data_IF_913673828046
#
_entry.id   IF_913673828046
#
_cell.length_a   1.000
_cell.length_b   1.000
_cell.length_c   1.000
_cell.angle_alpha   90.00
_cell.angle_beta   90.00
_cell.angle_gamma   90.00
#
_symmetry.space_group_name_H-M   'P 1'
#
loop_
_entity.id
_entity.type
_entity.pdbx_description
1 polymer ?
#
# COMPACT_ATOMS: atom_id res chain seq x y z
N UNK A 1 -36.22 52.78 17.14
CA UNK A 1 -36.97 51.77 15.88
C UNK A 1 -36.07 50.99 16.21
N UNK A 2 -34.70 51.19 16.25
CA UNK A 2 -33.90 50.33 15.90
C UNK A 2 -33.87 48.59 16.76
N UNK A 3 -33.97 48.75 18.16
CA UNK A 3 -34.08 47.97 19.38
C UNK A 3 -35.58 47.02 18.82
N UNK A 4 -36.89 47.72 17.94
CA UNK A 4 -38.08 46.75 18.09
C UNK A 4 -37.59 45.88 16.69
N UNK A 5 -37.17 46.62 15.60
CA UNK A 5 -36.32 46.04 14.34
C UNK A 5 -35.17 44.72 14.68
N UNK A 6 -34.46 44.88 15.60
CA UNK A 6 -33.71 43.81 16.25
C UNK A 6 -34.20 42.48 17.13
N UNK A 7 -35.43 42.85 17.77
CA UNK A 7 -36.04 41.82 18.24
C UNK A 7 -36.86 41.09 17.39
N UNK A 8 -37.70 42.32 16.12
CA UNK A 8 -38.03 41.01 14.94
C UNK A 8 -37.41 40.07 14.52
N UNK A 9 -36.12 40.30 14.12
CA UNK A 9 -34.95 39.95 13.69
C UNK A 9 -34.80 38.63 14.24
N UNK A 10 -34.23 38.82 15.29
CA UNK A 10 -33.58 37.90 16.61
C UNK A 10 -35.22 36.79 16.25
N UNK A 11 -36.29 37.17 16.52
CA UNK A 11 -37.55 36.53 16.41
C UNK A 11 -37.30 35.30 15.35
N UNK A 12 -37.08 35.93 14.69
CA UNK A 12 -37.14 35.34 12.99
C UNK A 12 -36.04 34.28 12.64
N UNK A 13 -34.39 34.29 13.72
CA UNK A 13 -33.91 33.78 13.55
C UNK A 13 -34.32 32.36 14.23
N UNK A 14 -34.86 32.49 15.60
CA UNK A 14 -34.91 31.39 16.59
C UNK A 14 -36.08 30.86 15.94
N UNK A 15 -36.81 31.15 14.98
CA UNK A 15 -37.67 30.76 14.25
C UNK A 15 -37.17 29.69 13.16
N UNK A 16 -36.12 30.52 12.38
CA UNK A 16 -35.33 29.52 11.55
C UNK A 16 -34.48 28.19 11.79
N UNK A 17 -34.06 28.61 13.36
CA UNK A 17 -33.18 27.57 14.08
C UNK A 17 -34.52 25.88 14.48
N UNK A 18 -35.57 26.36 14.34
CA UNK A 18 -37.01 25.28 14.45
C UNK A 18 -36.81 24.27 13.22
N UNK A 19 -36.07 24.60 11.91
CA UNK A 19 -35.74 23.51 10.74
C UNK A 19 -34.38 24.09 10.53
N UNK A 20 -34.06 22.47 11.31
CA UNK A 20 -32.64 22.07 11.18
C UNK A 20 -32.32 21.54 10.02
N UNK A 21 -31.49 22.17 9.22
CA UNK A 21 -31.40 22.05 7.43
C UNK A 21 -29.42 21.18 7.86
N UNK A 22 -29.24 20.65 6.76
CA UNK A 22 -28.09 20.05 6.79
C UNK A 22 -26.69 21.10 6.65
N UNK A 23 -26.11 21.51 6.88
CA UNK A 23 -24.92 22.49 6.73
C UNK A 23 -23.91 22.25 5.17
N UNK A 24 -23.86 20.82 5.16
CA UNK A 24 -23.17 20.05 3.98
C UNK A 24 -23.79 19.15 3.19
N UNK A 25 -23.65 19.21 2.36
CA UNK A 25 -24.04 17.97 1.18
C UNK A 25 -23.46 16.81 1.84
N UNK A 26 -23.62 15.62 1.97
CA UNK A 26 -23.22 14.47 2.29
C UNK A 26 -24.30 13.06 2.40
N UNK A 27 -23.90 12.32 2.99
CA UNK A 27 -24.71 11.28 3.28
C UNK A 27 -25.29 11.28 4.87
N UNK A 28 -26.28 11.41 4.91
CA UNK A 28 -26.59 11.36 6.80
C UNK A 28 -26.39 10.02 7.68
N UNK A 29 -25.78 9.79 8.31
CA UNK A 29 -25.75 8.17 9.48
C UNK A 29 -27.56 8.63 10.07
N UNK A 30 -27.65 7.01 10.78
CA UNK A 30 -28.61 6.81 11.62
C UNK A 30 -29.07 8.52 12.26
N UNK A 31 -30.29 8.46 12.28
CA UNK A 31 -30.67 9.53 13.55
C UNK A 31 -30.20 9.09 15.02
N UNK A 32 -29.72 10.01 15.90
CA UNK A 32 -29.83 9.80 17.20
C UNK A 32 -31.23 10.33 18.70
N UNK A 33 -31.82 11.10 17.76
CA UNK A 33 -32.93 11.25 18.51
C UNK A 33 -34.37 10.06 17.37
N UNK A 34 -35.36 10.54 18.15
CA UNK A 34 -36.58 9.93 17.59
C UNK A 34 -37.16 10.74 17.43
N UNK A 35 -38.52 10.86 16.70
CA UNK A 35 -39.98 11.68 16.55
C UNK A 35 -40.44 11.96 17.87
N UNK A 36 -40.86 13.01 18.60
CA UNK A 36 -41.21 13.68 19.99
C UNK A 36 -40.53 13.88 20.93
N UNK A 37 -38.63 13.27 20.58
CA UNK A 37 -37.62 13.59 21.46
C UNK A 37 -37.49 15.32 22.00
N UNK A 38 -37.45 15.59 23.02
CA UNK A 38 -37.00 17.17 23.48
C UNK A 38 -35.26 17.12 23.06
N UNK A 39 -34.93 18.37 22.48
CA UNK A 39 -34.06 18.93 21.90
C UNK A 39 -33.44 19.69 22.61
N UNK A 40 -32.90 20.09 23.25
CA UNK A 40 -32.01 21.67 23.66
C UNK A 40 -30.99 22.29 22.81
N UNK A 41 -30.94 23.55 22.95
CA UNK A 41 -29.83 23.93 21.78
C UNK A 41 -28.31 24.03 22.63
N UNK A 42 -27.52 23.70 21.69
CA UNK A 42 -26.26 23.64 21.93
C UNK A 42 -25.99 21.91 23.18
N UNK A 43 -26.76 20.93 23.04
CA UNK A 43 -26.79 19.93 23.65
C UNK A 43 -25.57 19.22 22.84
N UNK A 44 -24.70 18.60 23.84
CA UNK A 44 -23.51 17.46 23.25
C UNK A 44 -24.04 16.40 22.46
N UNK A 45 -24.80 15.80 22.55
CA UNK A 45 -25.43 14.75 21.69
C UNK A 45 -25.74 15.36 20.02
N UNK A 46 -24.92 15.30 19.25
CA UNK A 46 -25.55 15.46 17.86
C UNK A 46 -27.01 14.73 17.24
N UNK A 47 -27.75 15.41 16.94
CA UNK A 47 -29.05 14.73 16.55
C UNK A 47 -28.97 13.89 15.56
N UNK A 48 -27.98 14.21 14.43
CA UNK A 48 -27.40 13.16 13.05
C UNK A 48 -25.92 13.80 12.80
N UNK A 49 -25.22 12.47 12.19
CA UNK A 49 -24.32 12.90 11.52
C UNK A 49 -24.18 13.14 10.36
N UNK A 50 -23.77 14.44 9.44
CA UNK A 50 -23.67 14.14 7.91
C UNK A 50 -22.60 13.63 7.23
N UNK A 51 -22.30 12.68 6.66
CA UNK A 51 -20.50 12.94 6.47
C UNK A 51 -20.37 12.53 4.85
N UNK A 52 -19.81 13.72 4.05
CA UNK A 52 -18.83 13.70 2.78
C UNK A 52 -18.07 12.63 2.56
N UNK A 53 -18.37 11.97 1.83
CA UNK A 53 -18.01 10.82 1.29
C UNK A 53 -17.53 10.31 -0.03
N UNK A 54 -17.57 11.72 -0.63
CA UNK A 54 -16.88 12.10 -2.29
C UNK A 54 -16.53 13.41 -2.17
N UNK A 55 -15.32 13.57 -2.17
CA UNK A 55 -13.96 12.85 -2.35
C UNK A 55 -13.67 12.27 -0.87
N UNK A 56 -13.33 11.15 -0.28
CA UNK A 56 -12.84 10.39 0.72
C UNK A 56 -11.47 10.99 0.86
N UNK A 57 -11.15 11.09 2.62
CA UNK A 57 -9.86 10.98 3.43
C UNK A 57 -8.98 9.46 3.69
N UNK A 58 -7.91 9.12 3.19
CA UNK A 58 -7.69 8.37 3.59
C UNK A 58 -6.59 8.84 4.49
N UNK A 59 -6.09 8.11 5.48
CA UNK A 59 -5.06 8.70 6.26
C UNK A 59 -4.09 7.60 6.18
N UNK A 60 -2.74 8.26 5.92
CA UNK A 60 -1.77 7.15 5.73
C UNK A 60 -0.75 7.36 6.81
N UNK A 61 -0.38 6.44 7.60
CA UNK A 61 0.31 6.66 8.79
C UNK A 61 1.70 6.09 8.15
N UNK A 62 2.98 6.68 8.13
CA UNK A 62 4.18 6.41 7.75
C UNK A 62 5.43 6.61 8.75
N UNK A 63 6.45 5.79 9.33
CA UNK A 63 7.52 6.36 9.75
C UNK A 63 8.03 7.80 9.47
N UNK A 64 8.31 8.25 10.32
CA UNK A 64 9.11 10.01 9.84
C UNK A 64 10.30 9.89 9.00
N UNK A 65 11.15 8.32 9.50
CA UNK A 65 12.62 7.89 8.44
C UNK A 65 11.89 7.84 6.90
N UNK A 66 11.02 7.48 6.62
CA UNK A 66 10.39 6.79 5.57
C UNK A 66 9.89 7.70 4.63
N UNK A 67 9.23 9.08 5.62
CA UNK A 67 8.61 10.16 4.60
C UNK A 67 9.65 11.19 4.25
N UNK A 68 10.69 11.20 5.47
CA UNK A 68 12.33 11.85 4.56
C UNK A 68 12.84 11.09 3.50
N UNK A 69 13.28 10.52 3.64
CA UNK A 69 13.53 9.33 2.27
C UNK A 69 12.97 9.68 1.21
N UNK A 70 11.59 9.31 1.24
CA UNK A 70 10.54 9.83 0.28
C UNK A 70 10.73 11.02 -0.33
N UNK A 71 10.66 11.95 0.89
CA UNK A 71 11.35 13.83 -0.52
C UNK A 71 12.02 13.48 -0.47
N UNK A 72 13.21 13.01 -0.26
CA UNK A 72 14.50 12.94 -0.64
C UNK A 72 14.39 12.42 -2.40
N UNK A 73 14.02 11.22 -2.18
CA UNK A 73 13.94 10.53 -3.44
C UNK A 73 12.76 11.63 -4.54
N UNK A 74 12.15 12.01 -4.17
CA UNK A 74 11.07 13.13 -5.21
C UNK A 74 12.05 14.24 -5.27
N UNK A 75 12.66 15.01 -4.14
CA UNK A 75 13.67 15.85 -5.14
C UNK A 75 14.92 15.42 -5.51
N UNK A 76 15.18 13.86 -5.70
CA UNK A 76 16.17 13.62 -6.57
C UNK A 76 15.88 13.54 -7.67
N UNK A 77 14.48 13.42 -8.01
CA UNK A 77 13.54 13.09 -9.35
C UNK A 77 13.17 11.89 -9.49
N UNK A 78 13.71 10.41 -8.73
CA UNK A 78 13.76 9.17 -8.91
C UNK A 78 12.16 8.81 -8.59
N UNK A 79 11.32 9.86 -8.27
CA UNK A 79 9.71 9.68 -7.98
C UNK A 79 9.09 10.09 -9.13
N UNK A 80 8.34 9.73 -9.71
CA UNK A 80 7.20 10.39 -11.07
C UNK A 80 6.41 11.02 -10.05
N UNK A 81 7.01 12.42 -10.24
CA UNK A 81 5.67 13.97 -9.99
C UNK A 81 4.87 13.85 -11.14
N UNK A 82 3.34 13.52 -11.16
CA UNK A 82 2.32 13.79 -11.71
C UNK A 82 1.48 14.84 -11.49
N UNK A 83 2.03 15.97 -11.48
CA UNK A 83 1.49 17.27 -11.28
C UNK A 83 1.55 17.71 -9.54
N UNK A 84 2.59 18.75 -9.09
CA UNK A 84 2.49 19.29 -7.81
C UNK A 84 3.05 18.54 -7.03
N UNK A 85 2.94 18.89 -5.32
CA UNK A 85 3.74 17.78 -4.31
C UNK A 85 2.53 16.87 -4.10
N UNK A 86 2.28 15.79 -4.94
CA UNK A 86 1.09 14.78 -4.76
C UNK A 86 1.63 13.71 -5.58
N UNK A 87 1.62 12.32 -5.03
CA UNK A 87 2.21 11.11 -5.38
C UNK A 87 1.29 10.28 -5.75
N UNK A 88 0.60 9.67 -7.00
CA UNK A 88 -0.33 8.38 -7.50
C UNK A 88 -0.03 7.34 -5.99
N UNK A 89 -1.17 7.36 -5.74
CA UNK A 89 -1.81 6.23 -4.98
C UNK A 89 -2.81 5.36 -5.39
N UNK A 90 -2.78 4.11 -5.46
CA UNK A 90 -3.51 2.86 -5.40
C UNK A 90 -3.96 2.45 -4.00
N UNK A 91 -4.88 2.23 -3.87
CA UNK A 91 -5.64 1.49 -2.95
C UNK A 91 -6.14 -0.37 -3.25
N UNK A 92 -5.40 -0.55 -2.10
CA UNK A 92 -5.64 -2.44 -2.10
C UNK A 92 -6.89 -2.23 -0.45
N UNK A 93 -7.99 -2.99 -1.15
CA UNK A 93 -9.38 -3.03 -0.10
C UNK A 93 -8.69 -3.96 0.62
N UNK A 94 -9.50 -4.31 2.11
CA UNK A 94 -9.51 -5.48 3.06
C UNK A 94 -9.39 -7.02 2.08
N UNK A 95 -10.48 -7.00 1.62
CA UNK A 95 -10.66 -8.58 0.89
C UNK A 95 -9.28 -8.11 -0.40
N UNK A 96 -8.05 -7.38 -0.31
CA UNK A 96 -7.06 -7.91 -1.24
C UNK A 96 -7.65 -7.36 -2.97
N UNK A 97 -9.15 -6.81 -3.01
CA UNK A 97 -9.21 -6.37 -4.39
C UNK A 97 -8.67 -4.86 -4.62
N UNK A 98 -8.18 -4.53 -5.84
CA UNK A 98 -7.93 -3.22 -6.15
C UNK A 98 -9.12 -2.73 -6.50
N UNK A 99 -8.86 -1.15 -5.89
CA UNK A 99 -9.79 -0.13 -5.90
C UNK A 99 -9.65 0.06 -7.54
N UNK A 100 -10.68 0.43 -8.86
CA UNK A 100 -10.33 0.70 -9.92
C UNK A 100 -10.22 2.24 -10.47
N UNK A 101 -9.83 3.17 -9.11
CA UNK A 101 -9.61 4.50 -9.49
C UNK A 101 -8.14 4.72 -8.52
N UNK A 102 -7.20 5.17 -9.24
CA UNK A 102 -6.24 6.03 -8.59
C UNK A 102 -6.37 7.37 -7.78
N UNK A 103 -5.80 7.05 -6.61
CA UNK A 103 -6.08 8.41 -5.89
C UNK A 103 -4.14 9.32 -5.89
N UNK A 104 -4.85 10.23 -5.20
CA UNK A 104 -3.44 11.73 -5.21
C UNK A 104 -3.03 11.37 -3.49
N UNK A 105 -1.97 11.25 -2.94
CA UNK A 105 -1.43 11.63 -1.89
C UNK A 105 -0.86 12.59 -1.48
N UNK A 106 -1.69 13.78 -0.99
CA UNK A 106 -1.06 14.82 -0.46
C UNK A 106 -0.26 15.21 1.02
N UNK A 107 0.85 15.23 0.99
CA UNK A 107 1.74 15.45 2.25
C UNK A 107 0.97 16.50 2.91
N UNK A 108 -0.05 16.52 3.59
CA UNK A 108 -1.11 17.46 4.72
C UNK A 108 -0.93 17.31 5.84
N UNK A 109 0.03 17.63 6.31
CA UNK A 109 0.43 17.62 7.69
C UNK A 109 2.36 17.24 8.24
N UNK A 110 2.63 18.61 9.09
CA UNK A 110 4.33 18.89 9.56
C UNK A 110 3.97 18.14 10.63
N UNK A 111 3.01 18.14 11.35
CA UNK A 111 3.06 17.09 12.90
C UNK A 111 3.36 15.52 12.75
N UNK A 112 4.52 15.39 13.48
CA UNK A 112 5.05 14.02 13.82
C UNK A 112 3.89 13.77 14.76
N UNK A 113 3.74 12.64 14.96
CA UNK A 113 3.33 11.85 16.33
C UNK A 113 4.11 11.60 17.34
N UNK A 114 4.30 12.93 18.37
CA UNK A 114 5.50 12.48 19.22
C UNK A 114 5.82 10.73 19.89
N UNK A 115 4.53 9.64 20.41
CA UNK A 115 4.14 8.32 20.86
C UNK A 115 4.55 7.61 19.48
N UNK A 116 4.54 7.76 18.60
CA UNK A 116 4.80 7.20 17.78
C UNK A 116 6.05 7.13 16.31
N UNK A 117 6.46 8.60 16.31
CA UNK A 117 7.42 9.08 15.62
C UNK A 117 6.97 8.82 14.24
N UNK A 118 5.52 8.83 13.99
CA UNK A 118 5.13 8.73 12.83
C UNK A 118 4.36 9.85 12.11
N UNK A 119 4.00 9.88 10.64
CA UNK A 119 3.49 11.44 10.14
C UNK A 119 2.22 10.67 9.71
N UNK A 120 0.96 11.10 9.65
CA UNK A 120 -0.35 11.03 9.18
C UNK A 120 -0.28 11.64 7.62
N UNK A 121 -0.24 10.97 6.56
CA UNK A 121 -0.35 11.52 5.29
C UNK A 121 -1.64 11.51 5.03
N UNK A 122 -2.29 12.79 4.17
CA UNK A 122 -3.48 12.38 3.43
C UNK A 122 -3.85 12.41 2.12
N UNK A 123 -4.32 11.05 1.68
CA UNK A 123 -4.79 10.72 0.65
C UNK A 123 -6.39 11.43 -0.29
N UNK A 124 -6.34 11.59 -1.15
CA UNK A 124 -7.70 11.38 -1.94
C UNK A 124 -7.92 11.51 -2.94
N UNK A 125 -9.22 10.28 -3.22
CA UNK A 125 -9.54 9.81 -4.72
C UNK A 125 -10.95 10.27 -4.92
N UNK A 126 -11.54 9.77 -6.35
CA UNK A 126 -13.21 9.88 -6.48
C UNK A 126 -14.05 8.34 -5.86
N UNK A 127 -14.91 8.46 -5.52
CA UNK A 127 -15.60 7.86 -4.63
C UNK A 127 -16.87 7.91 -5.17
N UNK A 128 -17.25 7.76 -6.25
CA UNK A 128 -19.06 8.36 -6.78
C UNK A 128 -20.20 7.43 -6.35
N UNK A 129 -18.90 5.75 -6.81
CA UNK A 129 -19.80 4.73 -6.14
C UNK A 129 -20.15 4.09 -4.91
N UNK A 130 -19.97 5.39 -4.22
CA UNK A 130 -19.62 4.88 -2.46
C UNK A 130 -19.28 3.58 -1.57
N UNK A 131 -18.47 3.08 -2.40
CA UNK A 131 -17.46 1.79 -2.23
C UNK A 131 -16.67 2.21 -0.96
N UNK A 132 -16.06 2.92 -0.71
CA UNK A 132 -15.28 3.09 0.32
C UNK A 132 -16.02 3.53 1.25
N UNK A 133 -15.94 3.26 2.57
CA UNK A 133 -17.24 4.11 3.97
C UNK A 133 -16.21 4.46 4.83
N UNK A 134 -16.69 5.65 5.21
CA UNK A 134 -16.02 5.88 6.73
C UNK A 134 -15.42 4.89 7.34
N UNK A 135 -14.31 4.77 8.26
CA UNK A 135 -13.52 3.81 8.84
C UNK A 135 -13.13 2.54 8.25
N UNK A 136 -13.18 2.34 7.34
CA UNK A 136 -12.74 1.45 6.55
C UNK A 136 -11.19 1.12 6.23
N UNK A 137 -10.33 -0.29 6.96
CA UNK A 137 -9.21 -0.31 6.27
C UNK A 137 -8.78 -0.34 5.12
N UNK A 138 -8.09 0.53 4.55
CA UNK A 138 -7.23 0.51 3.43
C UNK A 138 -5.78 -0.18 2.77
N UNK A 139 -5.43 -0.62 2.32
CA UNK A 139 -4.11 -0.46 1.93
C UNK A 139 -3.60 0.63 1.58
N UNK A 140 -2.46 1.96 1.14
CA UNK A 140 -2.28 2.89 0.00
C UNK A 140 -1.15 1.88 -0.33
N UNK A 141 -1.02 1.87 -1.87
CA UNK A 141 0.33 1.27 -2.62
C UNK A 141 0.81 2.29 -3.09
N UNK A 142 1.83 3.15 -2.81
CA UNK A 142 2.62 4.55 -3.29
C UNK A 142 3.14 3.85 -4.55
N UNK A 143 3.03 4.42 -5.68
CA UNK A 143 3.81 3.71 -7.10
C UNK A 143 4.89 4.44 -6.86
N UNK A 144 5.95 4.46 -6.16
CA UNK A 144 7.28 4.86 -6.02
C UNK A 144 8.00 4.91 -7.61
N UNK A 145 8.82 5.39 -7.95
CA UNK A 145 8.90 5.58 -9.46
C UNK A 145 10.09 4.32 -10.20
N UNK A 146 10.06 3.78 -11.39
CA UNK A 146 10.80 3.08 -11.76
C UNK A 146 12.26 3.67 -11.82
N UNK A 147 13.11 2.76 -11.23
CA UNK A 147 14.59 2.61 -10.99
C UNK A 147 15.07 1.58 -11.92
N UNK A 148 15.09 2.09 -13.02
CA UNK A 148 15.69 1.26 -14.23
C UNK A 148 17.35 0.91 -14.04
N UNK A 149 17.61 1.64 -13.24
CA UNK A 149 19.46 1.33 -12.56
C UNK A 149 19.41 0.35 -11.53
N UNK A 150 18.41 -0.16 -10.78
CA UNK A 150 18.60 -0.67 -9.56
C UNK A 150 18.78 -1.90 -9.92
N UNK A 151 20.10 -2.24 -9.53
CA UNK A 151 20.28 -3.71 -9.17
C UNK A 151 19.90 -4.49 -7.88
N UNK A 152 18.91 -5.65 -8.27
CA UNK A 152 18.39 -6.56 -7.34
C UNK A 152 19.50 -7.79 -6.73
N UNK A 153 20.07 -7.54 -6.03
CA UNK A 153 20.91 -8.50 -5.02
C UNK A 153 20.08 -10.09 -4.58
N UNK A 154 19.94 -10.99 -4.94
CA UNK A 154 19.52 -12.46 -3.88
C UNK A 154 19.84 -11.94 -2.57
N UNK A 155 19.06 -12.47 -1.17
CA UNK A 155 19.51 -11.86 -0.03
C UNK A 155 20.44 -13.13 0.36
N UNK A 156 20.59 -13.97 0.05
CA UNK A 156 21.54 -15.20 0.45
C UNK A 156 22.97 -14.82 -0.03
N UNK A 157 23.10 -13.99 -0.60
CA UNK A 157 24.27 -13.59 -1.34
C UNK A 157 24.84 -12.90 -0.67
N UNK A 158 23.95 -11.97 0.11
CA UNK A 158 24.50 -10.22 1.06
C UNK A 158 24.67 -10.78 2.58
N UNK A 159 25.76 -11.01 2.97
CA UNK A 159 26.65 -10.99 4.57
C UNK A 159 26.81 -9.64 4.99
N UNK A 160 26.47 -9.94 6.40
CA UNK A 160 26.73 -8.88 7.17
C UNK A 160 28.44 -9.10 7.81
N UNK A 161 28.74 -7.85 8.03
CA UNK A 161 30.35 -7.65 8.85
C UNK A 161 30.23 -8.45 10.33
N UNK A 162 31.18 -8.04 11.36
CA UNK A 162 31.01 -7.95 12.95
C UNK A 162 30.27 -6.49 13.06
N UNK A 163 30.82 -5.46 12.37
CA UNK A 163 30.09 -4.22 12.24
C UNK A 163 28.69 -4.24 11.92
N UNK A 164 28.24 -4.84 11.25
CA UNK A 164 26.47 -4.52 10.47
C UNK A 164 26.55 -4.21 9.04
N UNK A 165 27.46 -3.93 8.65
CA UNK A 165 27.87 -3.27 7.24
C UNK A 165 27.51 -4.36 6.39
N UNK A 166 26.48 -4.54 5.22
CA UNK A 166 26.38 -5.43 4.45
C UNK A 166 27.33 -5.62 3.62
N UNK A 167 27.91 -6.90 3.05
CA UNK A 167 29.44 -7.25 2.12
C UNK A 167 28.55 -8.49 1.14
N UNK A 168 28.93 -8.23 0.20
CA UNK A 168 28.81 -9.57 -0.94
C UNK A 168 30.23 -10.10 -1.36
N UNK A 169 30.12 -10.97 -1.44
CA UNK A 169 31.20 -12.32 -2.01
C UNK A 169 30.66 -12.19 -3.38
N UNK A 170 31.89 -11.66 -3.90
CA UNK A 170 31.90 -11.72 -5.98
C UNK A 170 32.76 -12.15 -6.51
N UNK A 171 32.92 -12.74 -7.70
CA UNK A 171 33.57 -13.55 -8.20
C UNK A 171 34.14 -12.67 -9.72
N UNK A 172 35.78 -12.17 -9.27
CA UNK A 172 36.36 -11.36 -10.59
C UNK A 172 36.73 -12.20 -11.61
N UNK A 173 37.00 -11.72 -13.01
CA UNK A 173 37.13 -12.04 -14.26
C UNK A 173 38.15 -13.27 -14.20
N UNK A 174 39.14 -13.29 -13.22
CA UNK A 174 39.98 -14.20 -12.87
C UNK A 174 39.67 -15.44 -12.14
N UNK A 175 38.22 -15.20 -11.76
CA UNK A 175 37.75 -16.79 -11.18
C UNK A 175 38.41 -17.03 -9.90
N UNK A 176 38.87 -15.23 -8.91
CA UNK A 176 39.04 -15.30 -7.40
C UNK A 176 37.92 -14.64 -6.89
N UNK A 177 37.97 -15.30 -5.33
CA UNK A 177 36.61 -14.44 -4.49
C UNK A 177 36.77 -13.12 -3.93
N UNK A 178 36.58 -11.74 -4.68
CA UNK A 178 36.41 -10.64 -3.57
C UNK A 178 35.15 -10.41 -2.79
N UNK A 179 35.74 -10.02 -1.30
CA UNK A 179 34.67 -9.38 -0.42
C UNK A 179 34.56 -8.06 -0.76
N UNK A 180 33.49 -7.59 -1.22
CA UNK A 180 32.81 -5.94 -1.49
C UNK A 180 31.73 -5.64 -0.60
N UNK A 181 32.06 -4.35 -0.11
CA UNK A 181 31.03 -3.50 0.38
C UNK A 181 30.31 -3.29 -0.08
N UNK A 182 28.81 -2.94 0.39
CA UNK A 182 27.85 -3.15 -0.79
C UNK A 182 26.78 -2.14 0.18
N UNK A 183 26.29 -1.31 -0.37
CA UNK A 183 25.23 -0.41 0.45
C UNK A 183 24.02 -0.75 0.04
N UNK A 184 23.19 -1.16 0.45
CA UNK A 184 21.75 -2.00 0.43
C UNK A 184 20.74 -0.54 0.98
N UNK A 185 19.76 -0.26 -0.18
CA UNK A 185 18.29 0.62 0.09
C UNK A 185 17.05 0.16 0.79
N UNK A 186 16.53 -1.41 0.02
CA UNK A 186 15.30 -1.90 1.19
C UNK A 186 15.56 -3.28 0.53
N UNK A 187 14.78 -4.09 1.18
CA UNK A 187 14.03 -5.16 0.61
C UNK A 187 13.27 -5.23 -0.48
N UNK A 188 13.02 -6.38 -1.40
CA UNK A 188 12.14 -6.42 -2.45
C UNK A 188 11.65 -7.88 -2.85
N UNK A 189 10.67 -8.12 -2.08
CA UNK A 189 10.51 -10.04 -2.36
C UNK A 189 11.73 -10.47 -1.52
N UNK A 190 12.23 -11.30 -2.03
CA UNK A 190 13.27 -11.93 -2.19
C UNK A 190 15.20 -11.60 -2.51
N UNK A 191 14.86 -10.43 -2.76
CA UNK A 191 16.05 -9.57 -2.73
C UNK A 191 16.40 -8.05 -2.36
N UNK A 192 17.54 -7.95 -2.19
CA UNK A 192 18.25 -6.55 -1.45
C UNK A 192 18.38 -5.97 -3.01
N UNK A 193 17.76 -4.22 -2.80
CA UNK A 193 18.45 -3.37 -3.56
C UNK A 193 19.36 -2.80 -3.25
N UNK A 194 20.47 -2.74 -4.02
CA UNK A 194 22.06 -2.14 -4.07
C UNK A 194 21.85 -0.83 -4.47
N UNK A 195 22.29 0.01 -3.79
CA UNK A 195 22.61 1.11 -4.33
C UNK A 195 24.31 1.51 -4.51
N UNK A 196 24.84 0.80 -3.87
CA UNK A 196 26.48 0.97 -3.92
C UNK A 196 26.87 -0.26 -3.79
N UNK A 197 28.10 -0.41 -4.59
CA UNK A 197 29.42 -1.47 -4.37
C UNK A 197 28.94 -2.51 -4.93
N UNK A 198 27.89 -2.75 -5.77
CA UNK A 198 27.71 -3.19 -7.47
C UNK A 198 27.40 -2.97 -8.40
N UNK A 199 28.08 -3.82 -9.32
CA UNK A 199 27.77 -3.31 -11.17
C UNK A 199 26.90 -4.29 -12.10
N UNK A 200 26.40 -3.84 -12.74
CA UNK A 200 25.54 -5.02 -13.63
C UNK A 200 26.46 -5.75 -14.39
N UNK A 201 26.51 -7.26 -14.14
CA UNK A 201 27.26 -8.00 -14.97
C UNK A 201 28.23 -8.88 -13.76
N UNK A 202 28.56 -7.85 -12.50
CA UNK A 202 28.99 -8.82 -11.29
C UNK A 202 28.44 -10.01 -10.86
N UNK A 203 29.13 -11.46 -10.36
CA UNK A 203 29.01 -12.77 -10.18
C UNK A 203 29.18 -12.84 -9.07
N UNK A 204 27.91 -12.27 -8.31
CA UNK A 204 27.53 -13.00 -7.12
C UNK A 204 27.55 -13.85 -6.86
N UNK A 205 27.98 -14.50 -5.34
CA UNK A 205 27.78 -15.74 -4.75
C UNK A 205 26.81 -15.77 -3.96
N UNK A 206 25.82 -16.75 -4.26
CA UNK A 206 24.47 -16.88 -3.61
C UNK A 206 24.48 -18.00 -2.65
N UNK A 207 25.26 -19.01 -2.48
CA UNK A 207 25.25 -20.86 -2.19
C UNK A 207 26.64 -21.22 -2.06
N UNK A 208 27.52 -21.39 -1.07
CA UNK A 208 28.78 -22.09 -0.33
C UNK A 208 29.37 -20.51 0.01
N UNK A 209 28.86 -19.99 0.61
CA UNK A 209 29.79 -18.57 1.17
C UNK A 209 30.10 -18.77 2.85
N UNK A 210 30.09 -19.81 3.14
CA UNK A 210 30.61 -20.44 4.17
C UNK A 210 32.71 -20.84 3.92
N UNK A 211 32.11 -21.52 2.60
CA UNK A 211 33.17 -22.62 2.25
C UNK A 211 34.51 -21.82 1.56
N UNK A 212 33.83 -20.42 1.18
CA UNK A 212 35.12 -19.64 0.56
C UNK A 212 35.55 -18.56 1.06
N UNK A 213 36.74 -18.19 1.27
CA UNK A 213 37.41 -17.01 1.62
C UNK A 213 37.46 -16.00 0.66
N UNK A 214 38.20 -14.65 1.00
CA UNK A 214 38.37 -13.83 -0.11
C UNK A 214 39.62 -13.83 -0.55
N UNK A 215 40.06 -14.33 -1.46
CA UNK A 215 41.30 -14.93 -2.66
C UNK A 215 41.25 -16.00 -2.82
N UNK A 216 40.08 -16.84 -2.67
CA UNK A 216 40.73 -18.27 -3.00
C UNK A 216 40.04 -18.42 -4.77
N UNK A 217 40.24 -19.21 -5.01
CA UNK A 217 40.11 -19.24 -6.51
C UNK A 217 38.80 -20.39 -6.96
N UNK A 218 37.80 -20.48 -7.38
CA UNK A 218 36.31 -20.91 -7.31
C UNK A 218 35.97 -21.17 -8.62
N UNK A 219 35.75 -22.07 -9.45
CA UNK A 219 34.37 -22.86 -10.21
C UNK A 219 33.21 -22.20 -10.19
N UNK A 220 32.86 -21.27 -10.50
CA UNK A 220 31.75 -20.47 -10.77
C UNK A 220 30.36 -21.38 -11.80
N UNK A 221 29.58 -21.96 -11.16
CA UNK A 221 27.97 -22.21 -11.88
C UNK A 221 27.06 -21.64 -11.67
N UNK A 222 26.57 -20.74 -12.34
CA UNK A 222 25.48 -19.85 -12.84
C UNK A 222 23.87 -20.92 -12.05
N UNK A 223 23.63 -20.62 -11.15
CA UNK A 223 22.42 -20.88 -10.68
C UNK A 223 21.40 -19.78 -10.88
N UNK A 224 20.46 -19.58 -11.17
CA UNK A 224 18.87 -19.41 -11.82
C UNK A 224 18.50 -19.45 -10.10
N UNK A 225 18.68 -18.14 -9.21
CA UNK A 225 17.90 -17.57 -8.50
C UNK A 225 16.39 -17.66 -8.68
N UNK A 226 15.47 -18.22 -8.25
CA UNK A 226 14.17 -18.03 -8.38
C UNK A 226 13.45 -16.78 -7.87
N UNK A 227 13.10 -16.14 -8.88
CA UNK A 227 12.64 -14.68 -8.65
C UNK A 227 11.42 -14.62 -8.02
N UNK A 228 11.01 -14.47 -6.43
CA UNK A 228 9.43 -15.15 -6.09
C UNK A 228 8.43 -14.16 -6.88
N UNK A 229 7.14 -15.12 -7.01
CA UNK A 229 6.08 -15.31 -8.26
C UNK A 229 5.59 -13.99 -8.36
N UNK A 230 5.42 -13.24 -9.17
CA UNK A 230 4.83 -12.32 -10.04
C UNK A 230 3.56 -13.14 -10.10
N UNK A 231 2.34 -13.28 -9.29
CA UNK A 231 0.89 -13.91 -9.12
C UNK A 231 1.03 -14.91 -10.19
N UNK A 232 0.59 -16.09 -9.45
CA UNK A 232 0.16 -17.60 -10.31
C UNK A 232 -1.10 -16.97 -10.06
N UNK A 233 -1.54 -16.50 -11.55
CA UNK A 233 -2.72 -17.24 -12.16
C UNK A 233 -3.04 -18.15 -12.21
N UNK A 234 -3.61 -18.90 -11.41
CA UNK A 234 -4.67 -20.58 -11.04
C UNK A 234 -4.67 -20.71 -12.62
N UNK A 235 -3.53 -21.59 -13.42
CA UNK A 235 -4.17 -22.14 -14.79
C UNK A 235 -4.84 -23.54 -13.27
N UNK A 236 -5.86 -23.50 -13.87
CA UNK A 236 -6.78 -24.67 -13.96
C UNK A 236 -5.95 -25.46 -15.25
N UNK A 237 -6.02 -26.35 -14.27
CA UNK A 237 -5.76 -27.56 -15.58
C UNK A 237 -7.06 -27.98 -15.85
N UNK A 238 -7.43 -27.26 -17.25
CA UNK A 238 -8.58 -27.66 -17.99
C UNK A 238 -7.92 -29.21 -18.21
N UNK A 239 -8.82 -30.16 -17.42
CA UNK A 239 -8.41 -31.32 -17.81
C UNK A 239 -9.30 -31.89 -18.54
N UNK A 240 -9.28 -32.33 -20.22
CA UNK A 240 -10.24 -32.98 -20.87
C UNK A 240 -10.89 -34.15 -20.52
N UNK A 241 -11.77 -34.74 -19.80
CA UNK A 241 -12.39 -36.20 -19.49
C UNK A 241 -12.71 -36.68 -20.72
N UNK A 242 -11.89 -37.83 -20.52
CA UNK A 242 -12.36 -39.08 -21.88
C UNK A 242 -13.44 -39.35 -21.69
N UNK A 243 -14.73 -39.31 -22.41
CA UNK A 243 -16.31 -39.80 -22.71
C UNK A 243 -15.85 -41.50 -23.13
N UNK A 244 -16.32 -41.78 -21.78
CA UNK A 244 -17.37 -42.84 -21.95
C UNK A 244 -18.09 -43.50 -22.31
N UNK A 245 -18.24 -44.08 -23.29
CA UNK A 245 -19.06 -44.61 -24.33
C UNK A 245 -19.91 -45.36 -23.21
N UNK A 246 -21.32 -44.88 -23.98
CA UNK A 246 -23.04 -46.23 -23.31
C UNK A 246 -22.56 -47.49 -24.50
N UNK A 247 -22.47 -48.64 -24.20
CA UNK A 247 -22.26 -49.81 -25.08
C UNK A 247 -23.34 -50.64 -24.29
N UNK A 248 -24.50 -51.25 -25.04
CA UNK A 248 -25.39 -51.75 -24.68
C UNK A 248 -25.47 -53.23 -24.19
N UNK A 249 -26.40 -54.10 -23.08
CA UNK A 249 -27.19 -55.16 -23.31
C UNK A 249 -26.21 -56.93 -22.91
N UNK A 250 -26.92 -57.58 -22.53
CA UNK A 250 -27.89 -57.56 -21.67
C UNK A 250 -28.31 -59.16 -20.41
N UNK A 251 -29.09 -58.99 -20.00
CA UNK A 251 -29.89 -60.02 -18.69
C UNK A 251 -29.79 -61.51 -18.89
N UNK A 252 -29.13 -61.97 -17.72
CA UNK A 252 -30.10 -62.94 -17.09
C UNK A 252 -29.30 -63.32 -15.76
N UNK A 253 -30.13 -63.38 -14.61
CA UNK A 253 -30.91 -64.17 -14.30
C UNK A 253 -30.73 -65.55 -13.22
N UNK A 254 -31.50 -65.74 -12.04
CA UNK A 254 -31.21 -67.44 -11.04
C UNK A 254 -30.41 -66.96 -9.99
N UNK A 255 -31.27 -66.34 -8.55
CA UNK A 255 -31.52 -67.80 -8.14
C UNK A 255 -30.57 -68.32 -7.33
N UNK A 256 -30.49 -68.27 -5.92
CA UNK A 256 -30.70 -69.14 -4.39
C UNK A 256 -30.35 -68.51 -3.34
#
# INVERSE_FOLDING_TARGET
MATAEAAVETARINLGYTRITSPIAGRTATSTVTPGALVTANQTTALTTVQQIDPPYIGVTQPSAEVLWLKRELAAGRLVRNGGDAARMRIVLEDGSRYGRDGRLQFTGIAVNPTTGAITLRGTLPNPDALLLPGMYVRAVIKEGVDEAALLAPQQGITRDAVGRATALIVDAQDKVQRRAVTLSRAVGNGWVVREGLVPGDRLIVDGTQQVRPGDKVHAVVVEVPDAPANQTRRRVDDPSPEQAFGNAPAQGAAR
#
